data_IF_064135549780
#
_entry.id   IF_064135549780
#
_cell.length_a   1.000
_cell.length_b   1.000
_cell.length_c   1.000
_cell.angle_alpha   90.00
_cell.angle_beta   90.00
_cell.angle_gamma   90.00
#
_symmetry.space_group_name_H-M   'P 1'
#
loop_
_entity.id
_entity.type
_entity.pdbx_description
1 polymer ?
#
# COMPACT_ATOMS: atom_id res chain seq x y z
N UNK A 1 10.36 -76.70 -22.20
CA UNK A 1 9.73 -75.42 -22.57
C UNK A 1 9.89 -75.14 -20.87
N UNK A 2 10.45 -73.75 -21.20
CA UNK A 2 10.36 -72.88 -19.83
C UNK A 2 9.66 -71.57 -20.00
N UNK A 3 8.92 -71.26 -19.82
CA UNK A 3 7.69 -69.89 -19.30
C UNK A 3 8.52 -68.64 -18.87
N UNK A 4 8.46 -67.57 -19.78
CA UNK A 4 9.26 -66.69 -18.96
C UNK A 4 8.09 -65.75 -18.25
N UNK A 5 8.88 -65.09 -16.98
CA UNK A 5 7.70 -64.31 -15.99
C UNK A 5 8.45 -62.60 -16.09
N UNK A 6 7.25 -62.13 -16.70
CA UNK A 6 7.11 -61.15 -16.52
C UNK A 6 7.41 -60.05 -15.71
N UNK A 7 8.42 -59.49 -15.01
CA UNK A 7 8.31 -58.44 -13.44
C UNK A 7 7.90 -57.30 -14.15
N UNK A 8 6.81 -56.80 -13.69
CA UNK A 8 5.69 -55.31 -14.08
C UNK A 8 6.20 -54.46 -13.43
N UNK A 9 6.93 -53.35 -13.25
CA UNK A 9 7.58 -52.63 -12.10
C UNK A 9 7.08 -51.01 -12.51
N UNK A 10 6.07 -51.18 -11.07
CA UNK A 10 5.12 -49.79 -10.69
C UNK A 10 6.03 -48.67 -10.49
N UNK A 11 6.01 -48.04 -11.69
CA UNK A 11 6.81 -46.54 -11.06
C UNK A 11 5.57 -45.79 -10.39
N UNK A 12 5.71 -45.14 -9.12
CA UNK A 12 4.89 -44.47 -8.25
C UNK A 12 5.57 -43.19 -8.54
N UNK A 13 4.30 -42.27 -9.17
CA UNK A 13 4.80 -41.00 -9.52
C UNK A 13 4.38 -40.02 -7.92
N UNK A 14 5.46 -40.15 -7.70
CA UNK A 14 5.25 -38.52 -6.51
C UNK A 14 4.79 -37.21 -7.30
N UNK A 15 3.72 -36.85 -7.19
CA UNK A 15 3.53 -35.51 -7.50
C UNK A 15 3.86 -34.97 -6.46
N UNK A 16 5.42 -34.25 -6.65
CA UNK A 16 5.40 -33.02 -5.79
C UNK A 16 5.02 -31.86 -6.15
N UNK A 17 3.75 -31.58 -5.30
CA UNK A 17 3.46 -30.37 -4.96
C UNK A 17 4.14 -29.38 -4.33
N UNK A 18 4.72 -28.84 -5.04
CA UNK A 18 5.17 -27.62 -4.42
C UNK A 18 4.66 -26.48 -3.74
N UNK A 19 5.10 -26.19 -2.43
CA UNK A 19 4.26 -25.38 -1.60
C UNK A 19 4.57 -24.05 -2.04
N UNK A 20 3.61 -23.40 -2.40
CA UNK A 20 4.00 -22.05 -2.92
C UNK A 20 4.00 -21.28 -1.74
N UNK A 21 5.29 -21.04 -1.46
CA UNK A 21 5.98 -19.92 -0.61
C UNK A 21 5.05 -18.86 -1.21
N UNK A 22 4.16 -18.58 -0.52
CA UNK A 22 2.93 -17.81 -0.12
C UNK A 22 3.77 -16.42 0.80
N UNK A 23 4.92 -15.40 0.03
CA UNK A 23 5.02 -14.41 1.11
C UNK A 23 4.44 -13.86 1.72
N UNK A 24 3.45 -13.83 2.93
CA UNK A 24 2.42 -13.53 3.24
C UNK A 24 2.69 -12.12 3.47
N UNK A 25 1.37 -11.95 3.17
CA UNK A 25 1.59 -10.12 2.70
C UNK A 25 1.65 -9.28 4.05
N UNK A 26 2.25 -8.18 4.58
CA UNK A 26 2.05 -7.47 5.58
C UNK A 26 1.15 -6.61 5.80
N UNK A 27 -0.10 -6.63 6.46
CA UNK A 27 -1.25 -5.57 6.68
C UNK A 27 -0.65 -5.29 7.77
N UNK A 28 -0.99 -3.75 7.75
CA UNK A 28 -0.83 -2.62 8.77
C UNK A 28 -2.39 -2.76 9.35
N UNK A 29 -2.20 -2.45 10.64
CA UNK A 29 -3.46 -2.60 11.83
C UNK A 29 -2.65 -0.97 12.49
N UNK A 30 -3.86 -0.17 12.90
CA UNK A 30 -3.71 1.02 13.54
C UNK A 30 -4.31 0.55 15.27
N UNK A 31 -3.05 0.26 15.78
CA UNK A 31 -3.84 0.93 17.62
C UNK A 31 -3.77 2.36 18.36
N UNK A 32 -4.78 2.31 18.72
CA UNK A 32 -5.42 3.44 19.67
C UNK A 32 -6.09 3.17 20.92
N UNK A 33 -6.16 4.26 21.34
CA UNK A 33 -7.05 4.46 22.66
C UNK A 33 -8.35 3.99 22.25
N UNK A 34 -9.42 4.30 23.29
CA UNK A 34 -10.93 4.15 22.99
C UNK A 34 -11.28 5.32 22.32
N UNK A 35 -12.11 5.79 21.62
CA UNK A 35 -12.86 6.64 21.39
C UNK A 35 -13.39 7.42 21.91
N UNK A 36 -13.26 8.57 22.29
CA UNK A 36 -14.44 9.64 23.63
C UNK A 36 -13.82 9.80 24.63
N UNK A 37 -12.89 8.74 25.25
CA UNK A 37 -11.56 8.43 26.62
C UNK A 37 -10.20 8.65 26.42
N UNK A 38 -9.73 9.15 25.62
CA UNK A 38 -8.21 9.06 24.96
C UNK A 38 -7.50 9.62 26.63
N UNK A 39 -6.44 8.82 26.88
CA UNK A 39 -5.77 9.31 28.09
C UNK A 39 -4.61 10.30 27.22
N UNK A 40 -4.05 9.86 26.55
CA UNK A 40 -2.70 10.24 25.40
C UNK A 40 -3.27 10.63 23.99
N UNK A 41 -4.26 10.54 23.79
CA UNK A 41 -5.01 11.03 22.28
C UNK A 41 -3.97 11.02 21.36
N UNK A 42 -2.99 9.58 21.01
CA UNK A 42 -2.28 8.93 19.89
C UNK A 42 -2.51 8.12 19.26
N UNK A 43 -1.91 7.76 18.75
CA UNK A 43 -1.96 6.23 17.97
C UNK A 43 -0.09 5.73 17.10
N UNK A 44 -0.34 4.14 16.78
CA UNK A 44 1.11 3.73 16.39
C UNK A 44 0.40 2.66 15.24
N UNK A 45 1.31 2.12 14.24
CA UNK A 45 1.00 0.77 13.38
C UNK A 45 1.97 0.12 13.58
N UNK A 46 0.84 -1.20 13.57
CA UNK A 46 1.31 -2.71 14.38
C UNK A 46 1.31 -3.15 13.02
N UNK A 47 2.52 -4.15 12.12
CA UNK A 47 2.31 -4.77 11.18
C UNK A 47 2.46 -6.14 11.31
N UNK A 48 1.53 -6.71 10.72
CA UNK A 48 1.09 -8.13 10.90
C UNK A 48 1.52 -9.21 9.80
N UNK A 49 2.08 -10.12 9.86
CA UNK A 49 2.13 -10.79 8.13
C UNK A 49 1.91 -12.08 8.57
N UNK A 50 1.53 -12.94 10.17
CA UNK A 50 1.10 -14.24 10.13
C UNK A 50 -0.79 -14.22 9.96
N UNK A 51 -1.63 -14.86 9.32
CA UNK A 51 -2.86 -15.26 8.97
C UNK A 51 -2.89 -15.23 10.73
N UNK A 52 -2.96 -15.83 11.32
CA UNK A 52 -3.83 -15.92 13.00
C UNK A 52 -3.47 -14.70 13.46
N UNK A 53 -2.75 -13.60 13.31
CA UNK A 53 -2.35 -12.52 14.30
C UNK A 53 -3.29 -11.48 13.59
N UNK A 54 -3.05 -11.53 11.99
CA UNK A 54 -4.03 -11.13 11.24
C UNK A 54 -5.81 -10.93 11.54
N UNK A 55 -6.22 -12.12 11.64
CA UNK A 55 -7.84 -12.70 11.97
C UNK A 55 -7.81 -12.25 13.76
N UNK A 56 -6.79 -12.33 14.09
CA UNK A 56 -7.14 -11.65 15.89
C UNK A 56 -7.68 -10.43 15.98
N UNK A 57 -6.14 -9.78 14.96
CA UNK A 57 -6.82 -8.26 14.96
C UNK A 57 -8.02 -7.96 14.51
N UNK A 58 -8.11 -8.79 13.60
CA UNK A 58 -10.01 -8.35 12.67
C UNK A 58 -11.05 -8.36 13.88
N UNK A 59 -11.28 -9.55 14.24
CA UNK A 59 -11.95 -9.98 15.60
C UNK A 59 -11.53 -9.05 16.48
N UNK A 60 -10.63 -8.37 17.06
CA UNK A 60 -10.65 -6.85 17.89
C UNK A 60 -11.00 -5.96 17.37
N UNK A 61 -11.41 -5.50 16.01
CA UNK A 61 -11.73 -4.82 15.70
C UNK A 61 -13.30 -4.78 15.24
N UNK A 62 -14.25 -6.06 15.16
CA UNK A 62 -15.19 -6.17 15.33
C UNK A 62 -16.11 -6.34 16.39
N UNK A 63 -15.23 -6.31 17.83
CA UNK A 63 -16.20 -5.72 18.55
C UNK A 63 -16.42 -4.84 18.98
N UNK A 64 -15.96 -3.34 18.22
CA UNK A 64 -15.99 -2.05 18.50
C UNK A 64 -15.73 -1.47 19.65
N UNK A 65 -16.39 -0.71 20.54
CA UNK A 65 -16.05 -0.40 21.56
C UNK A 65 -15.75 -1.03 23.03
N UNK A 66 -16.56 -2.38 22.61
CA UNK A 66 -16.75 -3.42 23.53
C UNK A 66 -15.11 -4.37 23.72
N UNK A 67 -14.42 -4.02 22.98
CA UNK A 67 -12.92 -4.40 22.95
C UNK A 67 -12.56 -3.64 24.05
N UNK A 68 -12.12 -2.14 24.27
CA UNK A 68 -11.65 -1.57 25.88
C UNK A 68 -12.55 -2.45 27.24
N UNK A 69 -13.58 -3.27 27.13
CA UNK A 69 -14.20 -3.55 28.19
C UNK A 69 -14.24 -4.95 28.62
N UNK A 70 -13.88 -5.60 30.00
CA UNK A 70 -13.30 -6.79 30.12
C UNK A 70 -12.20 -7.19 29.82
N UNK A 71 -12.24 -8.92 29.71
CA UNK A 71 -11.47 -9.66 28.97
C UNK A 71 -10.82 -9.32 27.74
N UNK A 72 -11.19 -8.53 26.68
CA UNK A 72 -11.77 -8.69 25.31
C UNK A 72 -10.09 -7.41 24.86
N UNK A 73 -9.86 -7.09 26.20
CA UNK A 73 -8.68 -5.99 25.75
C UNK A 73 -7.20 -6.41 25.54
N UNK A 74 -7.13 -6.89 24.46
CA UNK A 74 -6.15 -7.72 24.29
C UNK A 74 -4.73 -6.17 23.44
N UNK A 75 -3.76 -6.39 24.63
CA UNK A 75 -3.02 -5.56 24.96
C UNK A 75 -1.79 -5.94 23.54
N UNK A 76 -1.60 -5.01 22.99
CA UNK A 76 -0.50 -5.84 21.91
C UNK A 76 1.23 -5.59 22.30
N UNK A 77 1.79 -6.66 22.37
CA UNK A 77 2.89 -6.48 23.02
C UNK A 77 4.11 -6.77 21.72
N UNK A 78 4.71 -6.36 21.65
CA UNK A 78 5.83 -5.14 20.53
C UNK A 78 7.18 -4.92 20.94
N UNK A 79 7.92 -5.46 19.79
CA UNK A 79 9.48 -5.03 20.10
C UNK A 79 9.71 -3.30 18.99
N UNK A 80 9.86 -2.32 19.20
CA UNK A 80 10.02 -0.91 19.08
C UNK A 80 11.85 -0.88 18.73
N UNK A 81 11.77 -0.36 17.84
CA UNK A 81 13.50 0.07 17.13
C UNK A 81 13.36 1.75 17.13
N UNK A 82 14.45 2.43 16.99
CA UNK A 82 14.72 3.40 15.84
C UNK A 82 14.59 3.21 14.71
N UNK A 83 14.08 4.77 14.28
CA UNK A 83 14.31 5.72 12.75
C UNK A 83 12.97 5.38 12.17
N UNK A 84 12.72 6.39 11.40
CA UNK A 84 11.47 6.77 10.32
C UNK A 84 11.46 5.40 9.46
N UNK A 85 10.29 4.57 9.40
CA UNK A 85 9.64 3.41 8.55
C UNK A 85 9.00 4.27 7.24
N UNK A 86 8.44 5.30 7.21
CA UNK A 86 7.47 5.75 6.66
C UNK A 86 6.50 5.71 6.62
N UNK A 87 5.83 4.77 7.55
CA UNK A 87 4.74 3.92 7.78
C UNK A 87 3.96 4.54 9.22
N UNK A 88 4.87 4.37 10.35
CA UNK A 88 4.48 4.38 11.85
C UNK A 88 4.14 5.46 12.17
N UNK A 89 2.80 6.38 12.16
CA UNK A 89 2.84 7.62 12.28
C UNK A 89 1.06 7.84 13.54
N UNK A 90 0.92 9.21 14.06
CA UNK A 90 0.24 8.78 14.35
C UNK A 90 -1.22 9.53 13.76
N UNK A 91 -2.10 8.70 13.44
CA UNK A 91 -3.12 8.83 12.97
C UNK A 91 -4.60 9.26 13.76
N UNK A 92 -4.11 9.84 14.73
CA UNK A 92 -5.16 10.55 15.84
C UNK A 92 -4.95 12.05 15.41
N UNK A 93 -3.83 12.67 15.06
CA UNK A 93 -3.63 14.02 14.12
C UNK A 93 -3.98 13.83 12.95
N UNK A 94 -4.87 14.68 12.00
CA UNK A 94 -5.15 14.73 11.07
C UNK A 94 -3.88 15.55 10.67
N UNK A 95 -2.63 15.51 10.62
CA UNK A 95 -1.35 16.00 9.76
C UNK A 95 -0.33 14.59 10.16
N UNK A 96 -1.04 13.20 10.39
CA UNK A 96 -0.04 11.98 10.12
C UNK A 96 0.78 12.72 10.55
N UNK A 97 1.76 12.84 11.70
CA UNK A 97 3.29 13.24 12.32
C UNK A 97 3.46 11.63 12.48
N UNK A 98 5.11 11.22 11.87
CA UNK A 98 5.84 10.49 11.54
C UNK A 98 6.60 10.20 13.17
N UNK A 99 6.37 8.70 13.53
CA UNK A 99 7.21 8.67 14.70
C UNK A 99 8.19 8.31 14.45
N UNK A 100 9.51 8.83 15.05
CA UNK A 100 11.11 8.43 15.13
C UNK A 100 11.26 7.20 15.50
N UNK A 101 10.44 6.10 15.52
CA UNK A 101 10.54 5.13 16.36
C UNK A 101 9.34 4.17 15.27
N UNK A 102 9.41 2.39 15.06
CA UNK A 102 9.03 1.80 14.82
C UNK A 102 8.20 0.59 15.02
N UNK A 103 7.56 -0.22 15.34
CA UNK A 103 7.50 -1.91 15.45
C UNK A 103 8.67 -2.65 14.21
N UNK A 104 9.59 -3.09 14.90
CA UNK A 104 10.52 -4.25 14.82
C UNK A 104 9.88 -5.82 14.63
N UNK A 105 9.46 -5.93 15.74
CA UNK A 105 8.56 -7.54 15.94
C UNK A 105 7.84 -7.41 16.70
N UNK A 106 6.73 -8.15 16.07
CA UNK A 106 5.66 -8.26 16.84
C UNK A 106 5.36 -9.40 17.80
N UNK A 107 4.92 -9.40 18.80
CA UNK A 107 5.57 -10.68 20.05
C UNK A 107 4.36 -11.18 19.94
N UNK A 108 3.18 -10.78 20.08
CA UNK A 108 2.08 -11.49 20.39
C UNK A 108 0.43 -10.38 21.09
N UNK A 109 -0.66 -10.92 21.00
CA UNK A 109 -1.67 -10.73 22.01
C UNK A 109 -1.68 -11.26 23.48
N UNK A 110 -1.49 -10.06 24.02
CA UNK A 110 -1.32 -10.39 26.06
C UNK A 110 -2.58 -9.96 26.69
N UNK A 111 -3.39 -10.55 27.50
CA UNK A 111 -4.45 -10.17 28.29
C UNK A 111 -3.74 -8.88 29.25
N UNK A 112 -2.38 -9.19 29.58
CA UNK A 112 -1.55 -8.06 30.62
C UNK A 112 -0.38 -8.05 30.33
N UNK A 113 0.42 -7.35 30.58
CA UNK A 113 2.19 -7.07 30.73
C UNK A 113 2.17 -6.63 32.15
N UNK A 114 3.25 -6.95 32.28
CA UNK A 114 4.10 -5.92 33.52
C UNK A 114 3.46 -4.26 33.38
N UNK A 115 3.62 -3.59 34.53
CA UNK A 115 3.69 -2.14 34.22
C UNK A 115 4.63 -1.64 33.95
N UNK A 116 5.82 -2.18 34.16
CA UNK A 116 7.13 -1.44 33.55
C UNK A 116 6.86 -1.40 31.95
N UNK A 117 6.71 -2.40 31.17
CA UNK A 117 5.72 -1.96 29.58
C UNK A 117 4.68 -1.10 29.10
N UNK A 118 4.11 -0.02 30.29
CA UNK A 118 2.62 0.82 30.24
C UNK A 118 3.79 2.16 30.08
N UNK A 119 2.86 2.88 29.10
CA UNK A 119 3.39 4.14 28.81
C UNK A 119 2.42 4.21 26.94
N UNK A 120 2.84 5.02 26.19
CA UNK A 120 1.77 6.02 25.29
C UNK A 120 2.57 6.06 24.13
N UNK A 121 2.77 5.84 22.86
CA UNK A 121 3.45 5.97 22.25
C UNK A 121 4.29 7.84 21.72
N UNK A 122 3.96 8.77 22.08
CA UNK A 122 4.15 9.72 22.34
C UNK A 122 5.46 9.85 23.46
N UNK A 123 5.05 8.67 24.84
CA UNK A 123 6.57 8.54 25.44
C UNK A 123 7.83 8.03 24.86
N UNK A 124 7.29 7.12 24.21
CA UNK A 124 8.79 6.48 23.61
C UNK A 124 9.07 7.65 22.40
N UNK A 125 8.63 8.06 21.50
CA UNK A 125 9.09 9.19 21.03
C UNK A 125 9.88 10.47 21.93
N UNK A 126 9.23 10.80 23.34
CA UNK A 126 9.85 11.55 24.24
C UNK A 126 11.17 10.94 24.66
N UNK A 127 11.17 9.66 25.08
CA UNK A 127 12.13 8.99 25.41
C UNK A 127 12.80 8.20 25.13
N UNK A 128 13.93 8.37 24.04
CA UNK A 128 14.59 7.31 22.97
C UNK A 128 15.34 6.39 23.96
N UNK A 129 15.44 6.71 25.19
CA UNK A 129 16.57 5.87 26.14
C UNK A 129 15.48 4.52 26.23
N UNK A 130 14.20 4.08 25.98
CA UNK A 130 13.47 3.12 25.98
C UNK A 130 13.47 2.51 24.84
N UNK A 131 13.98 2.27 23.90
CA UNK A 131 14.74 1.49 22.56
C UNK A 131 16.13 1.66 22.14
N UNK A 132 16.87 2.80 22.96
CA UNK A 132 18.25 2.46 23.27
C UNK A 132 19.03 2.34 24.42
N UNK A 133 18.35 1.85 25.26
CA UNK A 133 19.17 1.14 26.60
C UNK A 133 19.75 -0.20 26.57
N UNK A 134 20.65 -0.49 27.32
CA UNK A 134 20.85 -1.68 27.34
C UNK A 134 20.36 -2.59 28.82
N UNK A 135 19.47 -2.45 28.96
CA UNK A 135 18.61 -3.06 29.85
C UNK A 135 17.35 -3.91 29.28
N UNK A 136 16.92 -5.40 29.57
CA UNK A 136 16.10 -6.43 29.49
C UNK A 136 14.78 -6.15 28.93
N UNK A 137 14.48 -4.50 29.34
CA UNK A 137 13.41 -4.42 28.16
C UNK A 137 13.61 -3.74 26.89
N UNK A 138 14.81 -3.65 26.69
CA UNK A 138 14.99 -2.69 25.28
C UNK A 138 14.16 -3.03 23.94
N UNK A 139 13.28 -1.54 24.24
CA UNK A 139 12.27 -1.69 23.38
C UNK A 139 11.32 -2.49 23.19
N UNK A 140 10.69 -2.91 24.24
CA UNK A 140 9.31 -4.10 24.46
C UNK A 140 8.44 -2.67 25.24
N UNK A 141 7.46 -2.82 24.36
CA UNK A 141 6.14 -2.09 24.32
C UNK A 141 4.73 -3.11 24.72
N UNK A 142 4.14 -2.65 25.56
CA UNK A 142 2.98 -3.28 25.88
C UNK A 142 1.87 -2.52 26.59
N UNK A 143 1.78 -1.67 26.00
CA UNK A 143 0.80 0.11 26.71
C UNK A 143 -1.07 -0.24 26.68
N UNK A 144 -1.16 0.12 28.05
CA UNK A 144 -2.25 -0.36 28.67
C UNK A 144 -3.30 0.86 27.88
N UNK A 145 -4.85 0.25 28.07
CA UNK A 145 -5.45 1.08 27.57
C UNK A 145 -5.08 1.27 25.49
N UNK A 146 -4.46 0.76 24.81
CA UNK A 146 -4.06 0.50 23.55
C UNK A 146 -4.31 -0.80 23.15
N UNK A 147 -5.60 -1.13 22.14
CA UNK A 147 -5.29 -1.73 21.30
C UNK A 147 -5.62 -1.67 19.66
N UNK A 148 -6.26 -2.21 18.70
CA UNK A 148 -5.76 -2.74 17.70
C UNK A 148 -7.60 -1.98 16.91
N UNK A 149 -7.80 -0.72 16.69
CA UNK A 149 -8.76 -0.08 16.45
C UNK A 149 -9.44 -0.48 14.78
N UNK A 150 -8.57 -0.32 13.82
CA UNK A 150 -7.98 -0.52 12.84
C UNK A 150 -7.22 -0.90 11.29
N UNK A 151 -8.21 -1.37 10.85
CA UNK A 151 -7.26 -2.18 9.60
C UNK A 151 -6.62 -1.17 8.71
N UNK A 152 -5.48 -1.04 8.21
CA UNK A 152 -5.04 0.28 7.36
C UNK A 152 -4.80 -0.79 6.15
N UNK A 153 -4.99 -1.74 6.16
CA UNK A 153 -4.77 -2.64 4.96
C UNK A 153 -3.15 -3.03 4.90
N UNK A 154 -2.81 -3.43 2.94
CA UNK A 154 -1.21 -3.60 2.96
C UNK A 154 -0.74 -1.78 2.65
N UNK A 155 -1.42 -1.26 2.05
CA UNK A 155 -0.85 -0.10 1.34
C UNK A 155 -1.57 1.28 2.82
N UNK A 156 -1.04 1.66 4.02
CA UNK A 156 -1.54 2.30 4.81
C UNK A 156 -1.61 3.85 4.18
N UNK A 157 -2.23 4.27 2.47
CA UNK A 157 -2.71 5.55 2.12
C UNK A 157 -3.57 6.46 2.55
N UNK A 158 -3.72 7.46 3.41
CA UNK A 158 -4.78 8.28 3.93
C UNK A 158 -4.40 9.80 3.86
N UNK A 159 -5.59 10.32 3.10
CA UNK A 159 -5.48 12.16 2.91
C UNK A 159 -6.55 12.48 4.06
N UNK A 160 -5.74 13.78 4.53
CA UNK A 160 -6.77 14.16 5.45
C UNK A 160 -6.47 15.71 4.74
N UNK A 161 -7.68 16.50 4.53
CA UNK A 161 -8.01 17.89 4.05
C UNK A 161 -8.62 18.52 5.18
N UNK A 162 -7.48 19.81 5.51
CA UNK A 162 -8.22 20.79 6.48
C UNK A 162 -8.14 22.06 5.85
N UNK A 163 -9.50 22.77 6.12
CA UNK A 163 -9.76 24.13 5.87
C UNK A 163 -8.31 24.88 7.11
N UNK A 164 -7.92 25.70 6.33
CA UNK A 164 -6.87 26.51 7.53
C UNK A 164 -6.27 28.03 6.69
N UNK A 165 -7.05 28.96 7.30
CA UNK A 165 -7.24 30.22 6.82
C UNK A 165 -7.79 30.60 5.72
N UNK A 166 -6.26 31.03 4.74
CA UNK A 166 -6.78 31.07 3.04
C UNK A 166 -6.45 29.68 2.57
N UNK A 167 -6.07 28.75 2.97
CA UNK A 167 -5.66 27.38 2.14
C UNK A 167 -6.31 26.75 3.03
N UNK A 168 -6.41 25.05 1.92
CA UNK A 168 -7.00 23.78 2.07
C UNK A 168 -5.40 23.05 2.24
N UNK A 169 -5.10 22.52 3.42
CA UNK A 169 -4.13 21.90 3.66
C UNK A 169 -4.16 20.71 3.35
N UNK A 170 -3.25 19.51 3.00
CA UNK A 170 -3.64 18.37 2.87
C UNK A 170 -2.17 17.39 3.04
N UNK A 171 -2.64 16.57 3.90
CA UNK A 171 -1.94 15.82 4.65
C UNK A 171 -2.01 14.63 4.07
N UNK A 172 -1.12 13.89 3.95
CA UNK A 172 -1.21 12.15 3.51
C UNK A 172 -0.22 11.49 4.45
N UNK A 173 -1.02 10.31 5.02
CA UNK A 173 0.37 8.87 5.38
C UNK A 173 1.26 8.72 4.40
N UNK A 174 2.48 8.30 5.18
CA UNK A 174 3.59 7.58 3.87
C UNK A 174 3.24 6.40 4.25
N UNK A 175 3.97 5.77 2.78
CA UNK A 175 3.14 4.46 2.64
C UNK A 175 4.83 3.99 2.55
N UNK A 176 6.05 4.11 2.92
CA UNK A 176 7.42 3.80 3.08
C UNK A 176 8.40 4.88 2.51
N UNK A 177 9.46 4.99 2.74
CA UNK A 177 10.52 5.80 2.31
C UNK A 177 10.89 5.77 1.08
N UNK A 178 10.57 5.28 0.05
CA UNK A 178 11.20 5.83 -1.52
C UNK A 178 10.26 5.82 -2.30
N UNK A 179 8.71 6.52 -2.01
CA UNK A 179 7.84 6.62 -2.63
C UNK A 179 7.24 8.18 -2.66
N UNK A 180 7.17 8.69 -4.11
CA UNK A 180 6.74 9.87 -4.26
C UNK A 180 5.21 9.93 -4.63
N UNK A 181 4.76 11.09 -4.59
CA UNK A 181 3.25 11.26 -4.14
C UNK A 181 2.84 12.24 -5.38
N UNK A 182 1.38 11.91 -5.43
CA UNK A 182 0.88 13.04 -6.70
C UNK A 182 -0.94 13.58 -5.89
N UNK A 183 -1.13 14.15 -6.14
CA UNK A 183 -2.70 14.54 -5.60
C UNK A 183 -3.36 15.31 -6.82
N UNK A 184 -4.14 14.42 -6.62
CA UNK A 184 -5.50 14.25 -8.12
C UNK A 184 -6.64 15.01 -7.70
N UNK A 185 -7.12 15.49 -8.21
CA UNK A 185 -8.84 15.75 -7.84
C UNK A 185 -9.92 15.77 -9.30
N UNK A 186 -10.86 15.45 -8.75
CA UNK A 186 -12.11 15.53 -9.78
C UNK A 186 -13.16 16.11 -9.58
N UNK A 187 -13.82 16.95 -10.08
CA UNK A 187 -15.00 17.56 -9.92
C UNK A 187 -16.70 17.13 -9.69
N UNK A 188 -16.82 15.91 -10.34
CA UNK A 188 -17.66 14.76 -10.28
C UNK A 188 -17.02 13.58 -9.86
N UNK A 189 -17.92 12.50 -9.16
CA UNK A 189 -17.53 11.39 -9.22
C UNK A 189 -17.83 10.38 -10.74
N UNK A 190 -19.16 11.02 -11.08
CA UNK A 190 -19.40 10.42 -12.34
C UNK A 190 -17.88 10.53 -13.34
N UNK A 191 -17.10 11.48 -13.20
CA UNK A 191 -16.12 11.84 -14.32
C UNK A 191 -15.25 10.77 -13.57
N UNK A 192 -14.62 10.21 -15.39
CA UNK A 192 -13.80 9.02 -15.50
C UNK A 192 -12.01 9.37 -14.97
N UNK A 193 -12.14 10.55 -15.28
CA UNK A 193 -10.01 10.95 -15.25
C UNK A 193 -10.08 11.85 -13.65
N UNK A 194 -9.00 11.10 -13.16
CA UNK A 194 -8.63 11.98 -12.21
C UNK A 194 -7.34 13.19 -12.64
N UNK A 195 -7.21 14.13 -12.19
CA UNK A 195 -6.28 14.89 -13.05
C UNK A 195 -5.41 15.42 -11.74
N UNK A 196 -3.72 15.78 -11.95
CA UNK A 196 -3.13 16.15 -10.97
C UNK A 196 -3.00 17.71 -11.05
N UNK A 197 -2.76 18.14 -9.82
CA UNK A 197 -2.52 19.11 -9.29
C UNK A 197 -1.49 20.09 -9.71
N UNK A 198 -1.92 21.13 -10.54
CA UNK A 198 -0.81 21.97 -11.18
C UNK A 198 -0.12 22.68 -10.33
N UNK A 199 1.46 23.04 -10.17
CA UNK A 199 1.67 23.93 -9.24
C UNK A 199 3.14 23.60 -7.84
N UNK A 200 2.68 22.15 -7.40
CA UNK A 200 3.89 21.13 -6.80
C UNK A 200 5.32 21.02 -7.75
N UNK A 201 6.38 21.21 -7.12
CA UNK A 201 7.47 20.86 -7.77
C UNK A 201 7.16 19.01 -8.08
N UNK A 202 6.88 18.70 -9.23
CA UNK A 202 6.47 17.05 -9.19
C UNK A 202 8.03 16.05 -9.02
N UNK A 203 7.58 14.84 -9.30
CA UNK A 203 6.90 14.12 -7.77
C UNK A 203 7.23 15.29 -6.28
N UNK A 204 6.24 15.07 -5.83
CA UNK A 204 6.54 15.71 -3.99
C UNK A 204 7.16 14.42 -3.73
N UNK A 205 7.88 14.34 -2.70
CA UNK A 205 8.45 13.54 -1.78
C UNK A 205 8.02 13.97 -0.12
N UNK A 206 7.11 14.69 -0.29
CA UNK A 206 6.63 16.05 1.02
C UNK A 206 5.48 14.77 1.37
N UNK A 207 4.98 14.44 2.33
CA UNK A 207 3.72 14.16 2.68
C UNK A 207 2.41 15.45 3.31
N UNK A 208 2.63 16.71 2.44
CA UNK A 208 2.02 17.93 2.77
C UNK A 208 1.97 18.81 1.66
N UNK A 209 0.87 19.11 1.19
CA UNK A 209 0.84 20.07 0.39
C UNK A 209 -0.20 21.38 0.37
N UNK A 210 -0.44 22.65 0.20
CA UNK A 210 -1.49 23.78 0.35
C UNK A 210 -1.98 24.35 -0.95
N UNK A 211 -2.92 24.16 -0.79
CA UNK A 211 -4.17 24.76 -1.90
C UNK A 211 -4.79 26.12 -1.99
N UNK A 212 -4.32 27.31 -1.92
CA UNK A 212 -5.17 28.82 -1.64
C UNK A 212 -6.88 28.46 -2.06
N UNK A 213 -7.65 29.00 -1.57
CA UNK A 213 -9.00 28.56 -0.97
C UNK A 213 -9.43 29.50 -2.24
N UNK A 214 -8.87 30.64 -2.81
CA UNK A 214 -8.94 31.53 -4.05
C UNK A 214 -9.22 30.96 -5.45
N UNK A 215 -8.68 29.37 -5.48
CA UNK A 215 -8.12 28.76 -6.53
C UNK A 215 -9.06 27.35 -6.05
N UNK A 216 -9.82 27.03 -5.21
CA UNK A 216 -10.45 26.32 -4.87
C UNK A 216 -11.73 26.04 -5.64
N UNK A 217 -12.45 24.80 -6.62
CA UNK A 217 -13.31 24.13 -7.04
C UNK A 217 -13.53 22.97 -5.76
N UNK A 218 -15.27 22.79 -5.67
CA UNK A 218 -15.40 21.83 -5.05
C UNK A 218 -15.38 20.60 -5.42
N UNK A 219 -14.08 19.83 -5.14
CA UNK A 219 -13.52 18.54 -6.22
C UNK A 219 -13.21 17.54 -4.71
N UNK A 220 -13.48 16.18 -5.27
CA UNK A 220 -13.30 15.33 -4.72
C UNK A 220 -11.61 14.88 -5.14
N UNK A 221 -11.01 14.20 -3.94
CA UNK A 221 -9.39 14.39 -3.59
C UNK A 221 -8.51 12.87 -3.55
N UNK A 222 -7.74 13.02 -4.10
CA UNK A 222 -6.81 11.32 -3.78
C UNK A 222 -5.59 11.77 -4.17
N UNK A 223 -4.83 10.79 -2.91
CA UNK A 223 -3.42 11.07 -3.11
C UNK A 223 -2.87 9.43 -3.71
N UNK A 224 -2.01 9.51 -4.74
CA UNK A 224 -1.37 8.25 -5.32
C UNK A 224 0.20 7.99 -5.21
N UNK A 225 0.49 6.92 -4.82
CA UNK A 225 1.64 6.75 -4.50
C UNK A 225 2.21 5.76 -5.15
N UNK A 226 3.44 6.31 -5.68
CA UNK A 226 4.34 5.51 -6.71
C UNK A 226 5.66 5.16 -6.44
N UNK A 227 6.58 3.77 -6.57
CA UNK A 227 7.78 3.44 -6.13
C UNK A 227 8.69 3.76 -7.71
N UNK A 228 8.93 4.98 -7.39
CA UNK A 228 10.58 5.27 -8.43
C UNK A 228 11.02 3.81 -8.56
N UNK A 229 11.25 3.02 -7.91
CA UNK A 229 12.26 1.56 -7.97
C UNK A 229 11.58 0.54 -8.87
N UNK A 230 10.24 0.39 -8.60
CA UNK A 230 9.40 -0.39 -9.10
C UNK A 230 9.26 0.32 -10.48
N UNK A 231 9.16 1.13 -10.46
CA UNK A 231 8.63 1.85 -12.09
C UNK A 231 10.07 2.27 -12.63
N UNK A 232 10.92 2.21 -12.67
CA UNK A 232 12.19 2.08 -13.63
C UNK A 232 12.15 1.00 -14.02
N UNK A 233 11.86 -0.11 -13.56
CA UNK A 233 11.91 -1.53 -13.87
C UNK A 233 11.12 -1.55 -14.95
N UNK A 234 9.80 -0.60 -15.55
CA UNK A 234 9.10 -0.78 -16.46
C UNK A 234 8.87 0.77 -17.31
N UNK A 235 10.54 1.08 -17.85
CA UNK A 235 11.08 1.89 -18.97
C UNK A 235 10.33 1.20 -19.97
N UNK A 236 9.17 2.04 -19.96
CA UNK A 236 8.22 1.71 -21.62
C UNK A 236 9.60 2.31 -22.52
N UNK A 237 10.29 1.16 -23.53
CA UNK A 237 10.85 1.64 -24.30
C UNK A 237 10.11 2.71 -25.83
N UNK A 238 9.81 4.33 -25.76
CA UNK A 238 8.94 4.32 -26.96
C UNK A 238 9.91 4.55 -27.95
N UNK A 239 9.79 2.55 -28.80
CA UNK A 239 10.46 2.31 -30.07
C UNK A 239 9.54 3.53 -31.20
N UNK A 240 10.78 4.60 -31.27
CA UNK A 240 9.76 5.33 -32.69
C UNK A 240 9.85 3.89 -34.07
N UNK A 241 8.12 3.73 -34.49
CA UNK A 241 8.61 3.51 -35.12
C UNK A 241 9.13 3.45 -36.48
N UNK A 242 9.63 2.50 -36.57
CA UNK A 242 11.35 2.05 -37.67
C UNK A 242 10.37 2.30 -39.24
N UNK A 243 10.74 3.73 -39.72
CA UNK A 243 10.52 3.91 -41.31
C UNK A 243 10.66 2.86 -42.51
N UNK A 244 11.56 2.12 -42.05
CA UNK A 244 12.37 0.50 -42.46
C UNK A 244 11.13 -0.41 -42.68
N UNK A 245 10.30 0.19 -41.29
CA UNK A 245 9.19 -1.40 -41.32
C UNK A 245 7.94 -1.04 -41.88
N UNK A 246 7.52 0.00 -41.95
CA UNK A 246 6.53 0.78 -42.84
C UNK A 246 6.39 0.52 -44.54
N UNK A 247 8.14 0.74 -44.83
CA UNK A 247 8.38 0.67 -46.28
C UNK A 247 8.29 -1.00 -46.90
N UNK A 248 7.99 -1.82 -46.14
CA UNK A 248 8.15 -3.11 -46.46
C UNK A 248 6.43 -3.75 -46.50
N UNK A 249 5.69 -3.00 -45.59
CA UNK A 249 4.07 -3.73 -45.96
C UNK A 249 4.02 -2.93 -46.81
N UNK A 250 4.19 -1.68 -47.48
CA UNK A 250 3.24 -1.18 -49.23
C UNK A 250 4.60 -0.90 -50.30
N UNK A 251 4.87 -2.14 -51.24
CA UNK A 251 5.39 -1.93 -51.77
C UNK A 251 5.94 -3.28 -52.48
N UNK A 252 5.00 -3.97 -53.25
CA UNK A 252 5.04 -4.35 -54.73
C UNK A 252 4.08 -5.36 -55.84
N UNK A 253 3.05 -4.40 -56.53
CA UNK A 253 2.43 -4.94 -57.23
C UNK A 253 1.66 -3.85 -58.30
N UNK A 254 2.61 -4.36 -59.84
CA UNK A 254 2.65 -3.42 -60.79
C UNK A 254 1.41 -2.94 -61.62
N UNK A 255 2.08 -1.40 -61.81
CA UNK A 255 1.50 -0.82 -63.08
C UNK A 255 0.49 -1.85 -64.10
N UNK A 256 -0.65 -1.99 -64.85
CA UNK A 256 -1.00 -2.21 -66.12
C UNK A 256 -2.19 -1.09 -66.23
N UNK A 257 -2.70 0.37 -66.21
CA UNK A 257 -2.64 0.67 -67.53
C UNK A 257 -3.79 0.98 -68.30
N UNK A 258 -4.63 1.75 -68.85
CA UNK A 258 -5.74 2.21 -68.92
C UNK A 258 -5.57 1.92 -70.47
N UNK A 259 -6.84 1.75 -71.28
CA UNK A 259 -8.13 2.35 -71.88
C UNK A 259 -8.88 1.20 -72.70
N UNK A 260 -9.60 1.62 -73.29
CA UNK A 260 -10.95 1.30 -74.16
C UNK A 260 -11.79 0.27 -74.28
N UNK A 261 -13.21 0.62 -74.00
CA UNK A 261 -14.04 0.28 -74.27
C UNK A 261 -14.58 0.45 -76.09
N UNK A 262 -14.79 -0.76 -76.45
CA UNK A 262 -15.40 -0.95 -78.11
C UNK A 262 -16.08 -2.63 -78.90
N UNK A 263 -17.13 -2.26 -79.03
CA UNK A 263 -18.21 -3.30 -78.65
C UNK A 263 -18.42 -4.42 -80.30
N UNK A 264 -19.47 -5.40 -80.05
CA UNK A 264 -19.21 -7.14 -80.85
C UNK A 264 -19.14 -6.66 -82.17
N UNK A 265 -18.87 -7.32 -82.84
CA UNK A 265 -19.07 -7.48 -84.80
C UNK A 265 -19.59 -8.95 -85.09
N UNK A 266 -20.53 -9.24 -85.40
CA UNK A 266 -20.69 -11.21 -86.13
C UNK A 266 -19.89 -11.37 -86.62
N UNK A 267 -20.02 -13.11 -86.65
CA UNK A 267 -19.52 -13.95 -87.66
C UNK A 267 -20.25 -14.27 -88.51
N UNK A 268 -20.13 -13.76 -89.96
CA UNK A 268 -20.40 -14.72 -91.06
C UNK A 268 -19.87 -15.10 -91.66
N UNK A 269 -20.52 -16.72 -91.70
CA UNK A 269 -20.93 -18.03 -92.55
C UNK A 269 -22.27 -18.37 -92.90
#
# INVERSE_FOLDING_TARGET
>A
MPTVLKTLSFALIFATTLPRIVSAETIYFLVAEPPGRPLGNDSYVLPLSKQEDIDHARYLISLGQSVFLGSHAALVVAKVGPGKDGINRDYVDHRFPEWSWHVVEFRGFGDRTIEVLDGAPSYVENDPDWYLGNDGRQGLIGFWNYTVVRELGPMPLYLSVIPEGQNLQFYWSGVGTNYVYTLEGKESLASTNWLAFAGAAWPLKTNHWALPLANTSARFYRVRAESPILNANFTRQKVAPDPRIQARLFGTGSKAESTASRPPRRFSL
#
